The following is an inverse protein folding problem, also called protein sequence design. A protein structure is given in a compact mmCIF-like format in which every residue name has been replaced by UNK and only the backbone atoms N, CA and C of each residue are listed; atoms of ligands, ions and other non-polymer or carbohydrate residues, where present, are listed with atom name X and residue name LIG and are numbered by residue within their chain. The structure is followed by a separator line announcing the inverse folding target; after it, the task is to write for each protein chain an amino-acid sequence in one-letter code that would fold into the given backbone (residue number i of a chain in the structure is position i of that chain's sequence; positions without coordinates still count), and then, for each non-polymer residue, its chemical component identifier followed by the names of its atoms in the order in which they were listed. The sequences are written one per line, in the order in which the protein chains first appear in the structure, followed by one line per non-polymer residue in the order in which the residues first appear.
data_IF_151911076887
#
_entry.id   IF_151911076887
#
_cell.length_a   1.000
_cell.length_b   1.000
_cell.length_c   1.000
_cell.angle_alpha   90.00
_cell.angle_beta   90.00
_cell.angle_gamma   90.00
#
_symmetry.space_group_name_H-M   'P 1'
#
loop_
_entity.id
_entity.type
_entity.pdbx_description
1 polymer ?
#
# COMPACT_ATOMS: atom_id res chain seq x y z
N UNK A 1 -7.58 -5.16 -20.22
CA UNK A 1 -6.69 -4.53 -20.80
C UNK A 1 -6.42 -3.37 -20.04
N UNK A 2 -5.25 -3.83 -19.39
CA UNK A 2 -4.31 -2.36 -17.86
C UNK A 2 -4.56 -1.10 -18.74
N UNK A 3 -3.51 -1.06 -19.49
CA UNK A 3 -3.70 0.21 -20.39
C UNK A 3 -5.25 1.25 -20.22
N UNK A 4 -6.20 0.43 -20.58
CA UNK A 4 -7.66 0.50 -20.89
C UNK A 4 -8.04 0.89 -19.66
N UNK A 5 -7.83 0.00 -18.45
CA UNK A 5 -8.43 0.51 -17.07
C UNK A 5 -7.89 1.27 -16.58
N UNK A 6 -6.15 1.87 -16.54
CA UNK A 6 -5.98 3.19 -15.95
C UNK A 6 -6.44 4.75 -16.91
N UNK A 7 -6.75 4.71 -18.50
CA UNK A 7 -7.33 5.19 -18.77
C UNK A 7 -8.70 6.09 -17.75
N UNK A 8 -9.51 4.90 -18.14
CA UNK A 8 -10.71 5.03 -17.23
C UNK A 8 -10.47 5.82 -15.89
N UNK A 9 -9.76 5.09 -14.88
CA UNK A 9 -9.87 5.65 -13.84
C UNK A 9 -8.82 7.46 -13.85
N UNK A 10 -8.14 7.21 -15.10
CA UNK A 10 -8.20 8.93 -14.92
C UNK A 10 -9.05 9.53 -15.35
N UNK A 11 -10.55 9.64 -15.86
CA UNK A 11 -11.29 10.32 -16.32
C UNK A 11 -12.47 10.11 -14.71
N UNK A 12 -12.50 9.62 -13.91
CA UNK A 12 -13.15 9.49 -12.62
C UNK A 12 -12.42 10.35 -11.44
N UNK A 13 -13.14 10.61 -10.48
CA UNK A 13 -12.85 11.15 -9.12
C UNK A 13 -11.82 10.44 -8.29
N UNK A 14 -11.55 9.56 -8.34
CA UNK A 14 -10.65 8.79 -7.49
C UNK A 14 -9.20 9.97 -7.39
N UNK A 15 -8.79 9.99 -6.35
CA UNK A 15 -7.39 10.62 -6.17
C UNK A 15 -6.07 10.11 -6.35
N UNK A 16 -6.27 8.63 -6.33
CA UNK A 16 -4.80 7.93 -6.92
C UNK A 16 -5.31 6.54 -7.61
N UNK A 17 -4.31 6.56 -8.51
CA UNK A 17 -4.18 4.95 -8.74
C UNK A 17 -4.01 4.12 -7.85
N UNK A 18 -3.84 3.10 -7.13
CA UNK A 18 -3.37 2.50 -6.31
C UNK A 18 -3.02 0.93 -7.21
N UNK A 19 -1.60 0.76 -7.18
CA UNK A 19 -1.01 -0.60 -7.90
C UNK A 19 -0.85 -1.64 -6.96
N UNK A 20 -1.30 -2.99 -6.78
CA UNK A 20 -0.63 -3.92 -6.58
C UNK A 20 0.68 -4.96 -7.21
N UNK A 21 1.76 -4.34 -6.78
CA UNK A 21 2.77 -4.86 -7.18
C UNK A 21 3.25 -6.46 -6.68
N UNK A 22 2.92 -7.52 -7.59
CA UNK A 22 3.57 -8.87 -7.24
C UNK A 22 4.41 -9.09 -7.60
N UNK A 23 5.40 -9.98 -7.19
CA UNK A 23 7.13 -10.72 -7.81
C UNK A 23 6.53 -12.25 -7.82
N UNK A 24 5.42 -12.95 -7.60
CA UNK A 24 4.86 -14.26 -7.48
C UNK A 24 5.54 -14.84 -6.08
N UNK A 25 6.79 -14.50 -5.43
CA UNK A 25 7.23 -14.95 -4.72
C UNK A 25 6.60 -14.58 -3.02
N UNK A 26 6.14 -13.24 -2.94
CA UNK A 26 5.56 -13.08 -1.46
C UNK A 26 3.95 -13.36 -1.85
N UNK A 27 3.60 -13.26 -2.91
CA UNK A 27 2.33 -13.52 -2.34
C UNK A 27 1.81 -14.47 -4.00
N UNK A 28 2.46 -15.29 -3.97
CA UNK A 28 2.49 -16.86 -5.21
C UNK A 28 1.50 -16.14 -6.63
N UNK A 29 1.38 -15.38 -6.72
CA UNK A 29 0.80 -14.58 -7.88
C UNK A 29 1.73 -13.32 -8.37
N UNK A 30 2.19 -13.47 -10.08
CA UNK A 30 3.21 -12.56 -10.21
C UNK A 30 1.78 -11.72 -11.20
N UNK A 31 1.81 -9.93 -11.20
CA UNK A 31 0.88 -9.71 -11.82
C UNK A 31 1.46 -8.40 -12.50
N UNK A 32 2.61 -7.90 -12.58
CA UNK A 32 3.09 -6.97 -13.76
C UNK A 32 4.70 -7.39 -13.80
N UNK A 33 5.31 -6.91 -15.39
CA UNK A 33 6.74 -7.30 -15.26
C UNK A 33 6.78 -5.64 -15.31
N UNK A 34 7.92 -5.25 -14.18
CA UNK A 34 8.49 -3.99 -13.92
C UNK A 34 8.73 -2.94 -14.79
N UNK A 35 9.00 -3.52 -15.90
CA UNK A 35 9.99 -3.22 -16.80
C UNK A 35 9.08 -2.43 -18.11
N UNK A 36 7.75 -2.79 -17.97
CA UNK A 36 6.59 -2.51 -18.73
C UNK A 36 5.84 -1.29 -17.88
N UNK A 37 5.96 -1.11 -16.38
CA UNK A 37 5.05 -0.07 -15.56
C UNK A 37 5.53 1.22 -16.39
N UNK A 38 6.48 1.76 -16.86
CA UNK A 38 6.67 3.10 -17.24
C UNK A 38 6.10 3.01 -18.21
N UNK A 39 6.06 2.10 -19.44
CA UNK A 39 4.82 2.23 -20.58
C UNK A 39 3.60 2.35 -20.04
N UNK A 40 3.38 1.44 -19.44
CA UNK A 40 1.60 1.39 -19.24
C UNK A 40 1.35 2.74 -18.48
N UNK A 41 2.03 3.37 -17.76
CA UNK A 41 1.61 4.52 -17.01
C UNK A 41 2.10 5.74 -17.89
N UNK A 42 2.76 5.92 -19.18
CA UNK A 42 3.50 6.67 -19.38
C UNK A 42 2.32 8.09 -19.58
N UNK A 43 1.08 7.50 -19.63
CA UNK A 43 -0.01 9.16 -19.70
C UNK A 43 -1.00 8.87 -18.75
N UNK A 44 -0.14 8.72 -17.35
CA UNK A 44 -1.16 8.54 -16.31
C UNK A 44 -0.92 10.25 -15.86
N UNK A 45 -2.09 10.94 -15.15
CA UNK A 45 -2.35 12.12 -14.58
C UNK A 45 -2.75 12.21 -12.91
N UNK A 46 -2.96 10.84 -12.60
CA UNK A 46 -2.53 11.09 -11.02
C UNK A 46 -1.66 10.22 -10.48
N UNK A 47 -1.91 10.82 -9.23
CA UNK A 47 -0.90 10.42 -8.22
C UNK A 47 -0.82 8.83 -8.60
N UNK A 48 0.54 8.15 -8.03
CA UNK A 48 0.47 6.56 -8.40
C UNK A 48 0.99 6.21 -6.98
N UNK A 49 0.59 5.12 -6.38
CA UNK A 49 0.73 4.49 -5.32
C UNK A 49 1.18 3.00 -5.28
N UNK A 50 2.31 2.82 -4.69
CA UNK A 50 2.36 1.31 -5.38
C UNK A 50 2.49 0.44 -4.23
N UNK A 51 1.22 -0.44 -3.63
CA UNK A 51 1.78 -1.82 -3.03
C UNK A 51 2.68 -2.60 -3.20
N UNK A 52 3.97 -2.89 -2.67
CA UNK A 52 4.93 -3.91 -3.14
C UNK A 52 4.87 -5.07 -2.36
N UNK A 53 3.55 -6.07 -2.99
CA UNK A 53 4.00 -7.00 -2.47
C UNK A 53 5.17 -8.46 -2.78
N UNK A 54 6.21 -8.22 -2.62
CA UNK A 54 7.17 -8.71 -2.95
C UNK A 54 8.66 -8.83 -2.28
N UNK A 55 9.20 -9.72 -2.67
CA UNK A 55 10.13 -10.43 -1.62
C UNK A 55 11.27 -9.72 -1.08
N UNK A 56 11.75 -8.35 -1.89
CA UNK A 56 12.55 -7.51 -1.35
C UNK A 56 12.21 -6.26 -1.97
N UNK A 57 11.46 -5.21 -1.38
CA UNK A 57 11.45 -4.16 -1.72
C UNK A 57 12.49 -3.18 -2.31
N UNK A 58 13.21 -3.21 -1.75
CA UNK A 58 14.34 -2.44 -1.73
C UNK A 58 15.13 -2.60 -3.27
N UNK A 59 15.28 -3.91 -3.62
CA UNK A 59 15.59 -4.59 -5.12
C UNK A 59 14.41 -3.69 -6.41
N UNK A 60 13.76 -3.49 -6.04
CA UNK A 60 12.58 -2.80 -7.03
C UNK A 60 13.00 -1.33 -7.32
N UNK A 61 13.24 -0.50 -6.42
CA UNK A 61 13.12 1.10 -5.99
C UNK A 61 13.60 1.44 -7.24
N UNK A 62 15.06 1.43 -7.61
CA UNK A 62 15.57 2.03 -9.17
C UNK A 62 14.45 1.84 -10.27
N UNK A 63 13.91 1.05 -10.15
CA UNK A 63 12.90 0.89 -11.23
C UNK A 63 11.65 1.54 -10.85
N UNK A 64 10.91 1.76 -10.01
CA UNK A 64 10.23 2.14 -9.34
C UNK A 64 10.26 4.24 -9.41
N UNK A 65 11.48 4.22 -8.98
CA UNK A 65 11.42 5.74 -9.04
C UNK A 65 11.33 6.16 -10.76
N UNK A 66 11.66 5.75 -11.59
CA UNK A 66 10.81 6.17 -13.45
C UNK A 66 9.66 6.46 -13.33
N UNK A 67 8.49 5.58 -12.36
CA UNK A 67 6.97 6.33 -12.21
C UNK A 67 7.16 7.17 -11.75
N UNK A 68 8.04 8.15 -11.15
CA UNK A 68 7.86 9.00 -9.66
C UNK A 68 6.35 8.69 -9.12
N UNK A 69 6.20 7.83 -8.01
CA UNK A 69 5.29 7.33 -7.27
C UNK A 69 5.41 8.59 -6.22
N UNK A 70 3.47 8.72 -5.61
CA UNK A 70 3.44 9.54 -5.12
C UNK A 70 3.78 9.00 -3.23
N UNK A 71 3.26 7.59 -3.41
CA UNK A 71 3.48 6.65 -2.16
C UNK A 71 3.94 5.23 -2.42
N UNK A 72 5.09 5.02 -1.55
CA UNK A 72 5.16 3.20 -1.76
C UNK A 72 4.70 2.87 -0.58
N UNK A 73 4.13 1.22 -0.36
CA UNK A 73 3.59 0.81 0.70
C UNK A 73 4.70 -0.84 0.50
N UNK A 74 5.29 -0.78 1.93
CA UNK A 74 5.95 -1.74 2.21
C UNK A 74 5.85 -2.85 2.94
N UNK A 75 5.73 -4.31 3.02
CA UNK A 75 5.63 -4.92 3.86
C UNK A 75 6.85 -5.11 5.09
N UNK A 76 6.99 -4.72 6.19
CA UNK A 76 8.46 -4.62 6.94
C UNK A 76 8.86 -5.93 6.86
N UNK A 77 8.23 -7.24 6.96
CA UNK A 77 8.38 -8.70 7.20
C UNK A 77 9.11 -8.77 6.02
N UNK A 78 8.98 -8.26 4.85
CA UNK A 78 9.76 -8.77 3.30
C UNK A 78 11.07 -7.79 3.26
N UNK A 79 11.37 -6.83 4.10
CA UNK A 79 12.68 -5.89 3.47
C UNK A 79 14.03 -5.85 4.72
N UNK A 80 14.62 -6.59 4.34
CA UNK A 80 15.57 -6.48 5.15
C UNK A 80 16.34 -5.68 5.81
N UNK A 81 15.67 -4.32 5.47
CA UNK A 81 16.91 -2.58 6.34
C UNK A 81 15.11 -1.92 5.76
N UNK A 82 14.37 -2.10 6.75
CA UNK A 82 13.34 -1.17 6.68
C UNK A 82 13.22 0.04 6.71
N UNK A 83 14.18 0.37 7.87
CA UNK A 83 14.70 2.09 7.98
C UNK A 83 15.54 2.39 7.20
N UNK A 84 16.25 1.76 6.13
CA UNK A 84 17.41 1.76 5.28
C UNK A 84 16.23 2.60 4.13
N UNK A 85 15.19 1.66 3.98
CA UNK A 85 14.50 2.13 2.97
C UNK A 85 13.45 3.12 3.00
N UNK A 86 12.89 3.28 4.11
CA UNK A 86 12.15 4.65 4.31
C UNK A 86 12.94 5.77 4.10
N UNK A 87 14.78 5.54 5.06
CA UNK A 87 15.14 7.07 4.36
C UNK A 87 15.59 7.08 3.14
N UNK A 88 15.60 5.91 2.78
CA UNK A 88 15.63 6.17 1.19
C UNK A 88 14.66 6.89 0.22
N UNK A 89 13.61 6.48 0.67
CA UNK A 89 12.26 6.92 -0.17
C UNK A 89 11.69 8.58 0.41
N UNK A 90 12.47 8.51 1.53
CA UNK A 90 12.31 10.13 2.13
C UNK A 90 13.45 10.94 1.20
N UNK A 91 14.15 10.49 0.70
CA UNK A 91 15.35 11.26 0.26
C UNK A 91 14.72 11.61 -1.40
N UNK A 92 13.94 10.83 -1.79
CA UNK A 92 13.28 10.93 -3.05
C UNK A 92 11.83 11.90 -2.71
N UNK A 93 11.48 11.90 -2.19
CA UNK A 93 9.87 12.74 -1.85
C UNK A 93 8.97 11.66 -1.81
N UNK A 94 9.02 10.63 -1.75
CA UNK A 94 8.23 9.78 -2.02
C UNK A 94 7.55 9.74 -0.65
N UNK A 95 6.42 9.57 -0.32
CA UNK A 95 5.89 9.12 0.99
C UNK A 95 5.68 7.68 1.44
N UNK A 96 6.23 7.26 2.85
CA UNK A 96 6.64 6.25 3.40
C UNK A 96 5.07 5.16 3.35
N UNK A 97 4.74 4.63 2.62
CA UNK A 97 4.12 3.61 3.24
C UNK A 97 4.25 2.69 3.95
N UNK A 98 3.75 2.09 5.51
CA UNK A 98 3.78 0.85 5.89
C UNK A 98 2.65 -0.63 5.55
N UNK A 99 2.71 -1.46 5.73
CA UNK A 99 1.58 -2.31 5.44
C UNK A 99 1.28 -3.08 6.62
N UNK A 100 0.54 -3.74 7.05
CA UNK A 100 0.47 -4.32 8.47
C UNK A 100 -0.94 -5.29 7.84
N UNK A 101 -0.49 -6.82 7.81
CA UNK A 101 -1.43 -7.89 7.18
C UNK A 101 -2.34 -8.07 8.44
N UNK A 102 -3.61 -8.64 8.29
CA UNK A 102 -4.51 -9.34 9.38
C UNK A 102 -3.88 -10.00 10.62
N UNK A 103 -3.04 -10.84 10.49
CA UNK A 103 -2.48 -11.56 11.20
C UNK A 103 -1.07 -11.08 12.05
N UNK A 104 -0.60 -10.03 11.93
CA UNK A 104 0.42 -9.57 12.30
C UNK A 104 -0.32 -7.83 13.29
N UNK A 105 0.36 -8.83 14.52
CA UNK A 105 -0.06 -7.40 16.32
C UNK A 105 0.59 -6.00 15.82
N UNK A 106 -0.53 -5.14 15.45
CA UNK A 106 -0.07 -3.72 15.43
C UNK A 106 1.21 -3.01 16.30
N UNK A 107 1.09 -3.59 17.23
CA UNK A 107 2.07 -3.11 18.24
C UNK A 107 3.93 -3.34 17.95
N UNK A 108 3.71 -4.39 17.65
CA UNK A 108 5.24 -4.89 16.69
C UNK A 108 5.76 -3.83 15.74
N UNK A 109 4.57 -3.15 15.20
CA UNK A 109 4.70 -1.89 13.67
C UNK A 109 5.12 -0.47 14.59
N UNK A 110 5.03 -0.30 16.19
CA UNK A 110 5.08 0.97 16.20
C UNK A 110 6.26 1.66 16.39
N UNK A 111 7.55 1.09 16.44
CA UNK A 111 8.69 1.65 16.58
C UNK A 111 8.94 1.97 14.95
N UNK A 112 8.25 2.06 14.50
CA UNK A 112 8.22 2.76 12.98
C UNK A 112 7.39 3.89 12.08
N UNK A 113 6.34 3.82 13.15
CA UNK A 113 5.28 5.19 13.27
C UNK A 113 5.96 6.52 13.36
N UNK A 114 6.87 6.50 13.72
CA UNK A 114 7.58 8.02 13.53
C UNK A 114 7.99 8.61 12.34
N UNK A 115 8.41 7.16 11.48
CA UNK A 115 9.45 7.13 10.16
C UNK A 115 8.55 7.21 9.00
N UNK A 116 7.35 7.48 9.16
CA UNK A 116 6.03 6.63 7.96
C UNK A 116 5.04 8.29 7.89
N UNK A 117 4.69 8.09 6.60
CA UNK A 117 3.72 8.96 6.51
C UNK A 117 2.29 8.21 6.41
N UNK A 118 2.39 7.05 5.87
CA UNK A 118 0.97 6.17 5.94
C UNK A 118 1.04 4.84 6.52
N UNK A 119 -0.52 4.35 7.04
CA UNK A 119 0.12 3.16 7.09
C UNK A 119 -1.33 2.54 6.46
N UNK A 120 -1.10 1.37 5.73
CA UNK A 120 -1.85 0.31 4.83
C UNK A 120 -2.62 -0.61 5.61
N UNK A 121 -3.75 -1.00 6.48
CA UNK A 121 -3.95 -2.07 7.29
C UNK A 121 -5.00 -2.54 6.00
N UNK A 122 -4.36 -4.24 6.55
CA UNK A 122 -5.10 -5.15 5.53
C UNK A 122 -6.50 -5.77 5.81
N UNK A 123 -7.52 -5.78 5.03
CA UNK A 123 -8.59 -6.00 5.47
C UNK A 123 -8.61 -7.28 5.00
N UNK A 124 -8.16 -7.74 4.06
CA UNK A 124 -7.88 -9.18 3.38
C UNK A 124 -6.97 -9.85 3.57
N UNK A 125 -6.51 -11.18 3.18
CA UNK A 125 -4.35 -11.76 3.03
C UNK A 125 -4.19 -11.11 1.76
N UNK A 126 -3.07 -10.56 1.75
CA UNK A 126 -2.41 -9.82 0.18
C UNK A 126 -2.23 -11.20 -0.85
N UNK A 127 -2.34 -10.66 -1.63
CA UNK A 127 -2.07 -11.35 -3.06
C UNK A 127 -3.10 -11.93 -3.83
N UNK A 128 -4.61 -11.97 -3.38
CA UNK A 128 -5.31 -12.08 -4.00
C UNK A 128 -6.73 -11.42 -4.11
N UNK A 129 -7.43 -10.62 -5.14
CA UNK A 129 -8.47 -10.06 -5.40
C UNK A 129 -9.57 -10.69 -5.08
N UNK A 130 -10.91 -9.88 -4.48
CA UNK A 130 -11.64 -10.74 -4.14
C UNK A 130 -12.64 -11.17 -3.39
N UNK A 131 -11.37 -10.79 -2.34
CA UNK A 131 -11.91 -11.50 -0.81
C UNK A 131 -12.61 -10.58 -0.31
N UNK A 132 -13.15 -11.47 0.93
CA UNK A 132 -14.60 -11.27 1.62
C UNK A 132 -13.78 -9.90 2.96
N UNK A 133 -13.89 -8.90 3.26
CA UNK A 133 -13.38 -7.96 4.44
C UNK A 133 -13.63 -9.11 5.61
N UNK A 134 -12.69 -8.92 6.16
CA UNK A 134 -12.20 -9.43 7.73
C UNK A 134 -13.20 -8.59 8.62
N UNK A 135 -13.95 -9.16 9.37
CA UNK A 135 -14.63 -8.52 10.61
C UNK A 135 -13.75 -8.04 11.77
N UNK A 136 -12.43 -8.53 11.81
CA UNK A 136 -11.32 -8.03 12.68
C UNK A 136 -10.40 -6.65 12.75
N UNK A 137 -11.08 -6.49 11.21
CA UNK A 137 -10.42 -4.89 10.70
C UNK A 137 -11.01 -3.90 11.37
N UNK A 138 -12.08 -3.82 11.85
CA UNK A 138 -12.49 -2.53 12.71
C UNK A 138 -11.84 -2.68 13.93
N UNK A 139 -11.51 -3.39 15.23
CA UNK A 139 -10.87 -3.64 16.23
C UNK A 139 -9.63 -3.22 16.10
N UNK A 140 -8.35 -3.57 14.78
CA UNK A 140 -7.64 -3.24 14.48
C UNK A 140 -7.60 -1.72 13.95
N UNK A 141 -8.61 -1.38 13.33
CA UNK A 141 -8.69 0.23 13.12
C UNK A 141 -8.83 0.71 14.28
N UNK A 142 -9.26 0.36 14.82
CA UNK A 142 -9.32 1.24 16.44
C UNK A 142 -8.32 1.27 17.39
N UNK A 143 -7.51 0.08 16.92
CA UNK A 143 -5.98 -0.05 18.21
C UNK A 143 -4.97 1.00 17.05
N UNK A 144 -5.08 1.15 15.90
CA UNK A 144 -4.41 1.95 15.12
C UNK A 144 -4.49 3.39 15.39
N UNK A 145 -6.14 3.83 15.19
CA UNK A 145 -6.25 5.09 15.65
C UNK A 145 -5.39 5.50 16.77
N UNK A 146 -5.22 4.73 18.20
CA UNK A 146 -5.23 4.85 19.34
C UNK A 146 -3.20 5.74 18.62
N UNK A 147 -2.70 4.36 18.23
CA UNK A 147 -1.11 4.91 17.62
C UNK A 147 -1.60 6.14 16.78
N UNK A 148 -1.87 6.45 16.30
CA UNK A 148 -2.58 7.57 15.42
C UNK A 148 -2.26 9.32 16.04
N UNK A 149 -2.53 8.77 17.24
CA UNK A 149 -2.95 10.32 18.32
C UNK A 149 -1.43 10.48 18.85
N UNK A 150 -0.53 9.68 18.92
CA UNK A 150 1.05 10.42 18.88
C UNK A 150 1.96 10.38 17.84
N UNK A 151 1.41 10.49 16.87
CA UNK A 151 1.81 9.89 15.25
C UNK A 151 1.28 10.98 14.18
N UNK A 152 2.15 11.33 13.16
CA UNK A 152 1.58 12.10 12.04
C UNK A 152 1.01 11.31 10.61
N UNK A 153 1.22 10.09 10.86
CA UNK A 153 0.83 8.91 9.71
C UNK A 153 -0.72 8.73 9.17
N UNK A 154 -1.41 8.88 8.52
CA UNK A 154 -2.45 8.37 7.73
C UNK A 154 -2.60 7.11 7.46
N UNK A 155 -4.29 6.70 7.71
CA UNK A 155 -4.60 5.15 7.76
C UNK A 155 -5.15 5.18 6.26
N UNK A 156 -4.57 4.06 5.81
CA UNK A 156 -5.59 3.51 4.73
C UNK A 156 -5.99 2.28 5.05
N UNK A 157 -7.10 1.71 4.26
CA UNK A 157 -7.77 0.43 4.35
C UNK A 157 -7.57 -0.56 2.65
N UNK A 158 -6.81 -1.97 3.06
CA UNK A 158 -7.34 -2.48 1.57
C UNK A 158 -7.24 -3.52 1.76
N UNK A 159 -8.74 -3.94 0.29
CA UNK A 159 -9.09 -5.33 0.82
C UNK A 159 -10.55 -5.55 0.93
N UNK A 160 -11.72 -6.14 0.33
CA UNK A 160 -13.16 -6.32 0.57
C UNK A 160 -13.62 -4.67 0.86
N UNK A 161 -13.48 -3.72 0.28
CA UNK A 161 -14.01 -2.57 0.73
C UNK A 161 -15.34 -2.40 -0.67
N UNK A 162 -16.09 -1.82 0.00
CA UNK A 162 -17.78 -1.55 -0.86
C UNK A 162 -18.34 -0.65 -0.44
N UNK A 163 -19.99 -0.46 -0.89
CA UNK A 163 -20.84 0.08 -0.24
C UNK A 163 -21.19 -0.60 1.06
N UNK A 164 -21.04 -1.55 1.19
CA UNK A 164 -21.66 -1.94 3.22
C UNK A 164 -20.47 -2.13 3.63
N UNK A 165 -19.34 -2.34 3.58
CA UNK A 165 -18.29 -2.33 4.24
C UNK A 165 -17.42 -0.90 4.86
N UNK A 166 -17.60 -0.13 3.70
CA UNK A 166 -16.93 1.15 3.63
C UNK A 166 -17.78 1.99 5.14
N UNK A 167 -18.78 1.41 5.60
CA UNK A 167 -19.76 2.54 6.35
C UNK A 167 -19.14 1.51 7.98
N UNK A 168 -18.55 0.11 8.07
CA UNK A 168 -18.03 0.16 9.31
C UNK A 168 -16.62 0.87 9.18
N UNK A 169 -15.56 0.77 8.46
CA UNK A 169 -14.68 2.00 8.15
C UNK A 169 -14.63 3.10 8.96
N UNK A 170 -16.11 3.73 8.38
CA UNK A 170 -16.34 5.51 8.53
C UNK A 170 -16.88 5.14 10.13
N UNK A 171 -17.35 4.52 10.45
CA UNK A 171 -18.52 4.46 11.84
C UNK A 171 -17.12 3.89 12.83
N UNK A 172 -16.36 3.64 12.62
CA UNK A 172 -15.11 2.85 13.45
C UNK A 172 -14.24 4.28 14.04
N UNK A 173 -14.40 5.34 13.26
CA UNK A 173 -13.66 6.46 13.28
C UNK A 173 -13.98 7.64 14.58
#
# INVERSE_FOLDING_TARGET
DQKKTIDLINETSADAIHVDLMDGIYAGTKNFDINHLPILFKDNIKPLEIHMMVSKPSGYLNDLLKLKPSCIYIHPSTEPSVFGLLNELNNYEILRGLVINPDEEISSFSHYFPYIDRVLLMSVVPGKGGQKFLDSTKDRLQELIKYKKENSFEIYIDGGINNETIKEVINAN
#
